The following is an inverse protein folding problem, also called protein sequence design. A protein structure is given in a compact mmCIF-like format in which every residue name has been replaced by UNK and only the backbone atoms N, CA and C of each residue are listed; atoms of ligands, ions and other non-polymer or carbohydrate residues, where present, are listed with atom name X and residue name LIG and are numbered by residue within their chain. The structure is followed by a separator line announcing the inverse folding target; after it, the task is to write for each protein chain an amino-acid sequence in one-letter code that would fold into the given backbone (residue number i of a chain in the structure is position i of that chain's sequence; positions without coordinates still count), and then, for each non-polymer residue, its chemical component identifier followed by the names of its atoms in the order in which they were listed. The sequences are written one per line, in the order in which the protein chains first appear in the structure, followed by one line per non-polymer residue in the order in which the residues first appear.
data_IF_485325344859
#
_entry.id   IF_485325344859
#
_cell.length_a   1.000
_cell.length_b   1.000
_cell.length_c   1.000
_cell.angle_alpha   90.00
_cell.angle_beta   90.00
_cell.angle_gamma   90.00
#
_symmetry.space_group_name_H-M   'P 1'
#
loop_
_entity.id
_entity.type
_entity.pdbx_description
1 polymer ?
#
# COMPACT_ATOMS: atom_id res chain seq x y z
N UNK A 1 -65.75 78.20 22.71
CA UNK A 1 -65.70 77.20 22.09
C UNK A 1 -64.27 76.64 23.03
N UNK A 2 -64.15 75.59 23.71
CA UNK A 2 -62.94 74.70 24.45
C UNK A 2 -62.00 73.98 23.32
N UNK A 3 -60.71 74.40 23.59
CA UNK A 3 -60.07 73.17 22.88
C UNK A 3 -58.60 72.82 24.23
N UNK A 4 -59.18 72.57 25.07
CA UNK A 4 -57.87 71.53 25.55
C UNK A 4 -57.51 70.36 25.22
N UNK A 5 -56.01 70.08 24.73
CA UNK A 5 -55.57 68.73 25.37
C UNK A 5 -54.23 68.24 24.35
N UNK A 6 -53.22 67.64 25.12
CA UNK A 6 -52.34 66.94 25.00
C UNK A 6 -51.06 66.97 24.33
N UNK A 7 -50.21 67.48 25.10
CA UNK A 7 -48.85 67.49 24.77
C UNK A 7 -48.15 66.13 24.95
N UNK A 8 -48.09 65.22 24.16
CA UNK A 8 -47.86 63.73 23.88
C UNK A 8 -46.86 63.74 24.50
N UNK A 9 -46.21 63.14 25.77
CA UNK A 9 -45.25 62.75 26.79
C UNK A 9 -44.42 61.72 25.43
N UNK A 10 -43.29 62.19 25.12
CA UNK A 10 -42.25 60.81 24.35
C UNK A 10 -41.56 60.34 25.60
N UNK A 11 -42.29 58.84 25.56
CA UNK A 11 -41.78 58.25 26.45
C UNK A 11 -40.41 57.95 25.62
N UNK A 12 -38.62 58.18 26.44
CA UNK A 12 -37.65 58.29 25.90
C UNK A 12 -37.43 56.38 26.49
N UNK A 13 -37.02 56.01 24.84
CA UNK A 13 -36.63 54.27 25.33
C UNK A 13 -35.16 54.70 25.88
N UNK A 14 -34.45 53.76 27.05
CA UNK A 14 -33.00 53.72 26.96
C UNK A 14 -32.55 53.49 25.41
N UNK A 15 -31.41 53.78 25.70
CA UNK A 15 -29.99 53.70 24.81
C UNK A 15 -29.49 52.77 25.21
N UNK A 16 -29.52 51.68 24.58
CA UNK A 16 -28.54 50.60 24.69
C UNK A 16 -27.40 50.97 24.92
N UNK A 17 -26.37 50.85 26.15
CA UNK A 17 -24.98 51.19 25.78
C UNK A 17 -24.34 49.87 24.95
N UNK A 18 -23.99 50.40 23.72
CA UNK A 18 -22.66 49.52 23.23
C UNK A 18 -21.18 49.91 24.26
N UNK A 19 -21.14 48.82 25.26
CA UNK A 19 -20.16 48.77 26.01
C UNK A 19 -18.60 48.59 24.96
N UNK A 20 -18.10 49.42 24.94
CA UNK A 20 -16.49 49.11 24.05
C UNK A 20 -15.78 48.33 24.96
N UNK A 21 -14.87 47.32 24.14
CA UNK A 21 -13.95 46.99 24.39
C UNK A 21 -13.04 47.47 25.91
N UNK A 22 -12.66 46.88 26.26
CA UNK A 22 -11.67 47.93 28.12
C UNK A 22 -10.67 47.19 27.76
N UNK A 23 -9.36 48.06 27.71
CA UNK A 23 -8.29 47.46 26.98
C UNK A 23 -7.62 46.55 27.92
N UNK A 24 -8.04 46.33 29.58
CA UNK A 24 -7.68 45.29 30.68
C UNK A 24 -8.80 44.09 29.40
N UNK A 25 -9.88 44.46 29.15
CA UNK A 25 -10.07 42.45 28.31
C UNK A 25 -9.79 42.26 27.24
N UNK A 26 -9.23 43.51 26.58
CA UNK A 26 -7.80 42.74 25.39
C UNK A 26 -6.53 42.48 25.83
N UNK A 27 -6.06 43.04 26.94
CA UNK A 27 -4.92 42.46 27.61
C UNK A 27 -4.80 40.97 28.44
N UNK A 28 -6.44 40.41 28.71
CA UNK A 28 -6.85 39.53 29.71
C UNK A 28 -6.96 38.32 28.12
N UNK A 29 -7.85 38.33 27.44
CA UNK A 29 -7.61 37.69 25.98
C UNK A 29 -6.67 37.39 25.19
N UNK A 30 -5.76 38.28 25.15
CA UNK A 30 -4.51 37.83 24.32
C UNK A 30 -3.52 37.12 25.40
N UNK A 31 -3.38 37.25 26.66
CA UNK A 31 -3.02 36.39 27.92
C UNK A 31 -3.36 35.30 27.61
N UNK A 32 -4.26 35.00 28.09
CA UNK A 32 -4.99 33.37 27.76
C UNK A 32 -5.36 32.67 26.67
N UNK A 33 -5.00 33.40 25.83
CA UNK A 33 -5.19 32.86 23.82
C UNK A 33 -3.07 32.58 23.61
N UNK A 34 -2.40 33.14 24.37
CA UNK A 34 -1.26 32.89 24.31
C UNK A 34 -0.89 31.44 24.40
N UNK A 35 -1.38 31.59 26.21
CA UNK A 35 -1.42 30.43 27.33
C UNK A 35 -1.92 28.94 25.99
N UNK A 36 -3.20 29.33 25.80
CA UNK A 36 -3.32 27.99 25.37
C UNK A 36 -2.61 27.50 24.17
N UNK A 37 -2.72 28.34 23.40
CA UNK A 37 -1.53 28.37 21.66
C UNK A 37 -0.31 27.15 21.92
N UNK A 38 0.67 27.38 23.51
CA UNK A 38 1.67 26.66 24.17
C UNK A 38 1.11 25.57 24.10
N UNK A 39 -0.15 24.91 25.08
CA UNK A 39 -0.33 23.90 25.76
C UNK A 39 -1.07 22.97 24.14
N UNK A 40 -0.97 23.55 23.02
CA UNK A 40 -2.09 22.65 22.64
C UNK A 40 -1.02 21.93 21.50
N UNK A 41 0.09 22.76 20.93
CA UNK A 41 1.10 22.41 20.06
C UNK A 41 1.72 21.01 20.03
N UNK A 42 1.68 19.98 21.56
CA UNK A 42 2.30 18.74 21.43
C UNK A 42 1.53 17.50 21.08
N UNK A 43 -0.13 17.81 21.40
CA UNK A 43 -0.91 16.94 20.54
C UNK A 43 -1.07 17.14 18.87
N UNK A 44 -0.76 18.08 18.44
CA UNK A 44 -1.18 17.94 16.89
C UNK A 44 0.36 17.01 16.16
N UNK A 45 1.78 17.47 16.79
CA UNK A 45 2.85 16.60 16.26
C UNK A 45 2.68 15.34 16.56
N UNK A 46 2.19 14.85 17.39
CA UNK A 46 1.73 13.38 17.80
C UNK A 46 0.60 12.67 17.17
N UNK A 47 0.08 13.90 16.66
CA UNK A 47 -1.46 12.90 15.87
C UNK A 47 -0.76 12.85 14.32
N UNK A 48 0.32 13.78 14.04
CA UNK A 48 0.86 13.72 12.24
C UNK A 48 1.94 12.45 12.75
N UNK A 49 2.31 12.24 13.84
CA UNK A 49 3.61 10.71 13.77
C UNK A 49 2.48 9.78 13.68
N UNK A 50 1.21 9.72 14.36
CA UNK A 50 0.74 7.85 13.79
C UNK A 50 -0.19 8.32 12.74
N UNK A 51 -0.11 9.38 12.26
CA UNK A 51 -0.68 9.22 10.53
C UNK A 51 0.06 9.06 9.82
N UNK A 52 1.40 9.24 9.88
CA UNK A 52 2.88 9.03 8.99
C UNK A 52 2.82 7.47 9.29
N UNK A 53 3.13 6.77 10.66
CA UNK A 53 2.89 5.02 10.82
C UNK A 53 1.77 4.55 10.45
N UNK A 54 0.75 4.98 10.71
CA UNK A 54 -0.40 3.99 9.66
C UNK A 54 -0.30 4.33 8.22
N UNK A 55 -0.46 5.19 7.45
CA UNK A 55 0.43 4.93 6.06
C UNK A 55 1.91 4.32 6.05
N UNK A 56 3.00 4.10 6.77
CA UNK A 56 4.09 3.42 6.50
C UNK A 56 3.47 2.01 6.38
N UNK A 57 2.66 1.20 7.60
CA UNK A 57 2.24 0.20 8.06
C UNK A 57 1.39 -0.44 6.45
N UNK A 58 0.44 0.72 5.88
CA UNK A 58 -0.08 0.62 4.73
C UNK A 58 0.76 -0.02 3.66
N UNK A 59 1.72 0.89 3.43
CA UNK A 59 2.73 1.12 2.31
C UNK A 59 3.76 -0.09 2.68
N UNK A 60 4.05 -0.32 3.94
CA UNK A 60 4.80 -1.92 3.86
C UNK A 60 3.57 -3.25 3.72
N UNK A 61 2.80 -3.05 3.99
CA UNK A 61 1.41 -4.28 3.66
C UNK A 61 1.08 -4.30 2.33
N UNK A 62 1.33 -3.00 1.46
CA UNK A 62 0.92 -2.85 0.11
C UNK A 62 2.26 -4.16 -0.84
N UNK A 63 3.35 -3.33 -0.22
CA UNK A 63 4.22 -4.28 -0.93
C UNK A 63 4.52 -5.46 -0.56
N UNK A 64 4.33 -6.14 0.54
CA UNK A 64 4.32 -7.23 1.13
C UNK A 64 3.31 -8.14 0.33
N UNK A 65 2.11 -7.43 0.20
CA UNK A 65 1.43 -8.21 -0.38
C UNK A 65 1.52 -8.59 -2.28
N UNK A 66 2.34 -7.56 -2.68
CA UNK A 66 2.58 -7.68 -3.92
C UNK A 66 3.61 -8.81 -4.30
N UNK A 67 4.17 -8.82 -3.52
CA UNK A 67 5.37 -9.64 -3.68
C UNK A 67 4.73 -11.43 -3.31
N UNK A 68 4.25 -11.21 -2.23
CA UNK A 68 3.04 -12.58 -2.12
C UNK A 68 2.57 -13.22 -2.78
N UNK A 69 1.72 -11.95 -4.00
CA UNK A 69 1.26 -12.30 -4.77
C UNK A 69 1.73 -13.06 -6.37
N UNK A 70 3.14 -12.32 -6.10
CA UNK A 70 4.15 -12.36 -7.05
C UNK A 70 4.65 -14.09 -7.12
N UNK A 71 4.70 -14.38 -5.57
CA UNK A 71 5.22 -15.65 -5.02
C UNK A 71 4.16 -16.53 -5.67
N UNK A 72 3.56 -16.17 -5.26
CA UNK A 72 2.06 -17.38 -5.88
C UNK A 72 1.69 -17.53 -7.14
N UNK A 73 2.15 -16.78 -8.17
CA UNK A 73 2.16 -17.01 -9.66
C UNK A 73 3.20 -17.76 -10.45
N UNK A 74 4.41 -17.69 -8.99
CA UNK A 74 6.02 -18.51 -9.47
C UNK A 74 5.95 -19.65 -9.56
N UNK A 75 4.42 -20.22 -8.64
CA UNK A 75 4.11 -22.02 -8.26
C UNK A 75 3.99 -22.39 -10.01
N UNK A 76 4.99 -23.13 -10.61
CA UNK A 76 4.33 -24.01 -11.85
C UNK A 76 5.31 -23.01 -12.87
N UNK A 77 5.60 -21.89 -12.82
CA UNK A 77 6.16 -21.32 -13.57
C UNK A 77 7.52 -21.66 -14.35
N UNK A 78 8.27 -21.81 -15.55
CA UNK A 78 9.52 -22.26 -16.12
C UNK A 78 9.43 -23.62 -15.07
N UNK A 79 9.48 -24.78 -16.07
CA UNK A 79 10.09 -26.19 -15.73
C UNK A 79 11.21 -26.54 -15.43
N UNK A 80 12.12 -25.55 -14.32
CA UNK A 80 13.86 -25.96 -14.64
C UNK A 80 13.92 -27.58 -14.11
N UNK A 81 14.51 -27.87 -15.08
CA UNK A 81 15.38 -29.24 -15.01
C UNK A 81 14.18 -30.57 -15.11
N UNK A 82 13.30 -30.83 -15.90
CA UNK A 82 13.64 -32.35 -16.54
C UNK A 82 14.89 -32.51 -17.04
N UNK A 83 15.70 -33.12 -16.09
CA UNK A 83 16.76 -33.88 -16.89
C UNK A 83 15.97 -34.60 -17.94
N UNK A 84 16.61 -34.55 -19.55
CA UNK A 84 17.08 -35.64 -20.32
C UNK A 84 15.61 -36.77 -19.88
N UNK A 85 14.89 -37.11 -21.16
CA UNK A 85 14.40 -38.41 -21.00
C UNK A 85 13.31 -38.59 -19.83
N UNK A 86 11.86 -38.64 -19.95
CA UNK A 86 10.76 -39.34 -19.98
C UNK A 86 9.62 -38.31 -20.88
N UNK A 87 9.25 -38.97 -21.78
CA UNK A 87 7.35 -38.84 -22.20
C UNK A 87 6.98 -37.16 -21.80
N UNK A 88 6.43 -36.37 -23.04
CA UNK A 88 5.81 -35.24 -22.81
C UNK A 88 4.37 -35.83 -22.15
N UNK A 89 3.92 -37.09 -22.68
CA UNK A 89 2.55 -37.51 -22.22
C UNK A 89 2.16 -38.23 -20.21
N UNK A 90 3.71 -37.87 -19.62
CA UNK A 90 3.36 -38.57 -18.47
C UNK A 90 4.51 -37.61 -17.11
N UNK A 91 4.03 -36.30 -17.19
CA UNK A 91 3.77 -36.11 -15.57
C UNK A 91 2.81 -35.13 -15.49
N UNK A 92 1.92 -35.46 -14.94
CA UNK A 92 1.24 -34.21 -14.50
C UNK A 92 1.38 -33.86 -13.10
N UNK A 93 2.22 -32.80 -13.03
CA UNK A 93 2.71 -32.49 -11.79
C UNK A 93 1.33 -31.36 -11.51
N UNK A 94 0.57 -32.07 -11.09
CA UNK A 94 -0.57 -31.34 -10.50
C UNK A 94 -0.21 -30.30 -9.17
N UNK A 95 0.84 -29.64 -9.01
CA UNK A 95 1.32 -28.81 -7.98
C UNK A 95 -0.05 -28.14 -7.91
N UNK A 96 -0.71 -27.92 -6.42
CA UNK A 96 -1.86 -27.74 -6.14
C UNK A 96 -1.61 -25.97 -6.25
N UNK A 97 -2.10 -24.93 -7.25
CA UNK A 97 -2.42 -23.90 -7.04
C UNK A 97 -2.86 -23.30 -6.20
N UNK A 98 -2.37 -22.48 -5.46
CA UNK A 98 -3.92 -21.50 -4.71
C UNK A 98 -4.67 -21.43 -5.67
N UNK A 99 -5.61 -21.53 -5.46
CA UNK A 99 -7.11 -21.27 -5.84
C UNK A 99 -7.47 -19.72 -6.50
N UNK A 100 -6.66 -18.86 -5.47
CA UNK A 100 -6.57 -17.77 -6.09
C UNK A 100 -5.43 -17.17 -6.82
N UNK A 101 -4.28 -17.89 -7.49
CA UNK A 101 -3.76 -17.68 -8.53
C UNK A 101 -4.69 -18.00 -9.93
N UNK A 102 -4.81 -17.18 -10.43
CA UNK A 102 -5.45 -17.71 -12.02
C UNK A 102 -4.62 -17.83 -13.12
N UNK A 103 -3.33 -17.52 -12.86
CA UNK A 103 -2.46 -17.16 -13.56
C UNK A 103 -0.83 -17.62 -13.31
N UNK A 104 0.30 -17.71 -14.15
CA UNK A 104 1.68 -18.41 -14.14
C UNK A 104 2.13 -17.50 -15.23
N UNK A 105 3.49 -17.35 -14.05
CA UNK A 105 4.74 -16.33 -14.50
C UNK A 105 5.30 -17.15 -15.86
N UNK A 106 5.53 -16.64 -17.30
CA UNK A 106 5.73 -17.06 -18.10
C UNK A 106 7.45 -16.60 -18.60
N UNK A 107 7.37 -15.53 -18.30
CA UNK A 107 9.40 -15.42 -18.10
C UNK A 107 9.82 -15.90 -17.45
N UNK A 108 10.60 -16.88 -17.88
CA UNK A 108 11.88 -17.62 -17.16
C UNK A 108 12.86 -17.18 -17.11
N UNK A 109 13.52 -15.60 -17.63
CA UNK A 109 14.50 -15.04 -17.89
C UNK A 109 14.51 -14.07 -16.29
N UNK A 110 13.62 -14.06 -16.24
CA UNK A 110 13.41 -13.52 -14.18
C UNK A 110 14.49 -14.39 -13.38
N UNK A 111 14.56 -15.28 -13.65
CA UNK A 111 15.24 -16.29 -12.45
C UNK A 111 16.44 -16.79 -12.96
N UNK A 112 17.41 -16.53 -12.17
CA UNK A 112 18.52 -16.49 -12.42
C UNK A 112 18.83 -18.09 -11.12
N UNK A 113 20.01 -18.65 -11.83
CA UNK A 113 20.16 -19.97 -10.63
C UNK A 113 20.44 -19.94 -9.52
N UNK A 114 20.77 -18.70 -9.30
CA UNK A 114 20.94 -18.07 -7.31
C UNK A 114 20.06 -17.62 -6.42
N UNK A 115 18.54 -17.52 -7.71
CA UNK A 115 17.35 -17.05 -6.86
C UNK A 115 16.22 -18.05 -7.30
N UNK A 116 16.65 -19.39 -6.64
CA UNK A 116 16.14 -20.87 -6.44
C UNK A 116 14.91 -20.56 -5.55
N UNK A 117 14.62 -19.79 -4.88
CA UNK A 117 13.38 -19.25 -3.64
C UNK A 117 12.26 -18.43 -4.97
N UNK A 118 12.92 -18.43 -5.93
CA UNK A 118 11.73 -17.42 -7.06
C UNK A 118 11.17 -16.41 -6.31
N UNK A 119 11.46 -15.30 -5.33
CA UNK A 119 10.95 -14.21 -5.49
C UNK A 119 11.76 -13.21 -6.30
N UNK A 120 10.79 -11.78 -6.23
CA UNK A 120 10.67 -11.06 -7.78
C UNK A 120 12.46 -10.66 -7.47
N UNK A 121 13.20 -10.39 -8.73
CA UNK A 121 14.23 -10.03 -8.43
C UNK A 121 14.57 -8.54 -8.10
N UNK A 122 13.55 -7.25 -8.22
CA UNK A 122 13.91 -6.58 -8.19
C UNK A 122 12.16 -6.22 -7.53
N UNK A 123 12.03 -4.69 -6.94
CA UNK A 123 10.86 -4.14 -6.86
C UNK A 123 10.02 -3.51 -8.12
N UNK A 124 11.30 -3.02 -8.84
CA UNK A 124 10.47 -2.39 -10.31
C UNK A 124 9.94 -3.20 -11.45
N UNK A 125 10.40 -4.45 -10.88
CA UNK A 125 9.66 -5.93 -11.68
C UNK A 125 8.12 -5.71 -11.59
N UNK A 126 7.87 -5.50 -10.07
CA UNK A 126 6.27 -5.26 -9.95
C UNK A 126 5.62 -4.49 -10.74
N UNK A 127 6.21 -3.50 -10.81
CA UNK A 127 5.35 -2.34 -11.63
C UNK A 127 5.59 -2.66 -12.83
N UNK A 128 6.41 -2.91 -13.12
CA UNK A 128 6.55 -2.76 -14.79
C UNK A 128 5.45 -4.18 -15.33
N UNK A 129 5.53 -5.04 -14.68
CA UNK A 129 4.85 -5.64 -14.77
C UNK A 129 5.46 -7.14 -15.68
N UNK A 130 4.69 -8.30 -15.57
CA UNK A 130 5.09 -9.34 -16.06
C UNK A 130 4.12 -10.59 -16.87
N UNK A 131 5.29 -10.93 -18.12
CA UNK A 131 4.68 -11.93 -18.77
C UNK A 131 3.92 -13.00 -18.13
N UNK A 132 3.05 -13.03 -18.64
CA UNK A 132 1.63 -14.46 -17.70
C UNK A 132 0.96 -14.93 -19.03
N UNK A 133 0.76 -16.66 -18.27
CA UNK A 133 0.04 -17.02 -19.11
C UNK A 133 -1.38 -17.80 -18.07
N UNK A 134 -2.69 -17.80 -18.45
CA UNK A 134 -3.22 -18.33 -17.79
C UNK A 134 -3.39 -19.32 -17.26
N UNK A 135 -3.82 -19.72 -15.94
CA UNK A 135 -3.95 -21.59 -15.59
C UNK A 135 -5.21 -21.78 -16.05
N UNK A 136 -4.93 -22.74 -16.86
CA UNK A 136 -6.45 -23.19 -17.61
C UNK A 136 -7.35 -23.98 -16.28
N UNK A 137 -8.23 -23.42 -16.24
CA UNK A 137 -9.72 -23.71 -15.82
C UNK A 137 -9.15 -25.15 -15.31
N UNK A 138 -9.17 -26.31 -14.83
CA UNK A 138 -9.61 -27.66 -14.59
C UNK A 138 -10.60 -27.82 -14.07
N UNK A 139 -11.53 -27.76 -15.49
CA UNK A 139 -12.87 -28.10 -14.86
C UNK A 139 -13.59 -29.77 -15.13
N UNK A 140 -12.59 -30.25 -14.50
CA UNK A 140 -12.87 -31.85 -14.14
C UNK A 140 -13.72 -32.34 -13.07
N UNK A 141 -14.53 -32.01 -13.10
CA UNK A 141 -16.15 -31.91 -12.24
C UNK A 141 -17.39 -31.97 -12.32
N UNK A 142 -17.54 -32.10 -14.01
CA UNK A 142 -18.97 -31.84 -14.67
C UNK A 142 -19.19 -32.65 -16.06
N UNK A 143 -19.56 -33.09 -15.94
CA UNK A 143 -20.35 -34.71 -17.01
C UNK A 143 -21.42 -33.88 -17.92
N UNK A 144 -20.81 -33.41 -19.21
CA UNK A 144 -21.15 -33.23 -20.40
C UNK A 144 -21.44 -32.41 -20.81
N UNK A 145 -19.86 -31.93 -21.94
CA UNK A 145 -20.57 -31.17 -23.09
C UNK A 145 -19.50 -31.71 -24.14
N UNK A 146 -19.24 -33.00 -24.97
CA UNK A 146 -17.89 -33.13 -26.00
C UNK A 146 -18.53 -32.25 -26.91
N UNK A 147 -17.81 -31.09 -26.78
CA UNK A 147 -17.72 -29.96 -27.77
C UNK A 147 -16.16 -29.58 -27.69
N UNK A 148 -15.55 -29.62 -28.70
CA UNK A 148 -14.29 -29.89 -29.50
C UNK A 148 -14.36 -28.33 -29.78
N UNK A 149 -14.34 -27.39 -29.05
CA UNK A 149 -13.55 -26.38 -28.98
C UNK A 149 -12.99 -25.50 -27.71
N UNK A 150 -12.03 -25.21 -26.64
CA UNK A 150 -11.95 -24.32 -25.67
C UNK A 150 -12.01 -23.16 -26.64
N UNK A 151 -12.89 -21.93 -26.00
CA UNK A 151 -12.45 -20.64 -26.58
C UNK A 151 -11.60 -20.18 -26.30
N UNK A 152 -10.34 -20.50 -26.11
CA UNK A 152 -9.08 -20.25 -26.06
C UNK A 152 -8.13 -20.65 -27.29
N UNK A 153 -8.65 -21.22 -28.46
CA UNK A 153 -7.73 -22.14 -29.12
C UNK A 153 -8.42 -21.09 -30.14
N UNK A 154 -8.91 -19.58 -30.59
CA UNK A 154 -9.13 -19.03 -31.52
C UNK A 154 -9.20 -17.79 -31.06
N UNK A 155 -7.54 -17.10 -30.43
CA UNK A 155 -7.12 -15.91 -30.26
C UNK A 155 -5.35 -16.51 -30.61
N UNK A 156 -5.07 -16.42 -31.86
CA UNK A 156 -3.87 -16.01 -32.19
C UNK A 156 -3.60 -14.46 -32.15
N UNK A 157 -3.64 -14.01 -31.04
CA UNK A 157 -3.17 -12.77 -31.06
C UNK A 157 -2.11 -12.99 -29.73
N UNK A 158 -0.46 -12.97 -30.35
CA UNK A 158 0.41 -12.65 -30.18
C UNK A 158 0.54 -11.35 -28.79
N UNK A 159 -0.32 -11.27 -28.43
CA UNK A 159 0.10 -10.40 -26.75
C UNK A 159 0.42 -10.57 -25.98
N UNK A 160 1.25 -10.45 -25.39
CA UNK A 160 1.40 -11.02 -24.14
C UNK A 160 1.11 -10.44 -22.98
N UNK A 161 0.32 -10.68 -22.21
CA UNK A 161 -0.32 -10.77 -21.34
C UNK A 161 0.39 -10.75 -20.23
N UNK A 162 0.48 -9.25 -19.90
CA UNK A 162 1.50 -8.45 -18.75
C UNK A 162 0.52 -8.42 -17.87
N UNK A 163 0.86 -8.96 -16.07
CA UNK A 163 0.52 -8.81 -15.08
C UNK A 163 0.92 -7.92 -14.06
N UNK A 164 0.48 -6.47 -13.89
CA UNK A 164 1.15 -5.85 -12.80
C UNK A 164 0.39 -6.01 -11.86
N UNK A 165 1.87 -5.97 -10.51
CA UNK A 165 1.36 -6.55 -8.76
C UNK A 165 1.74 -5.15 -7.85
N UNK A 166 2.20 -3.88 -8.73
CA UNK A 166 1.99 -2.35 -8.53
C UNK A 166 1.64 -1.31 -9.27
N UNK A 167 0.70 -0.56 -8.60
CA UNK A 167 0.49 0.63 -9.49
C UNK A 167 1.17 1.67 -9.83
N UNK A 168 2.35 1.55 -8.36
CA UNK A 168 3.19 2.59 -8.45
C UNK A 168 4.23 2.03 -7.05
N UNK A 169 4.94 2.23 -6.78
CA UNK A 169 5.96 2.31 -5.10
C UNK A 169 5.50 3.29 -4.55
N UNK A 170 5.39 3.16 -3.60
CA UNK A 170 4.69 4.13 -2.75
C UNK A 170 6.03 4.40 -2.00
N UNK A 171 5.88 5.99 -1.51
CA UNK A 171 6.49 6.77 -0.87
C UNK A 171 6.66 6.67 0.49
N UNK A 172 8.03 6.35 0.99
CA UNK A 172 8.22 6.32 2.78
C UNK A 172 7.65 7.60 3.51
N UNK A 173 6.63 6.99 4.51
CA UNK A 173 6.17 8.92 4.70
C UNK A 173 6.98 9.51 5.81
N UNK A 174 8.29 8.89 6.01
CA UNK A 174 9.52 9.30 7.00
C UNK A 174 10.96 9.58 6.16
N UNK A 175 11.42 9.04 5.11
CA UNK A 175 12.20 9.93 4.43
C UNK A 175 11.70 10.48 3.47
N UNK A 176 10.02 10.55 2.64
CA UNK A 176 9.72 11.39 1.35
C UNK A 176 10.47 10.21 0.04
N UNK A 177 11.18 9.31 0.62
CA UNK A 177 11.67 9.00 -0.91
C UNK A 177 11.01 7.33 -1.01
N UNK A 178 11.59 6.44 -2.43
CA UNK A 178 10.80 5.49 -2.32
C UNK A 178 12.41 4.45 -2.17
N UNK A 179 12.88 4.66 -1.43
CA UNK A 179 14.17 4.53 -0.63
C UNK A 179 14.13 3.04 0.13
N UNK A 180 12.95 1.68 -0.24
CA UNK A 180 13.10 0.92 0.67
C UNK A 180 14.10 0.11 1.25
N UNK A 181 14.59 -0.16 2.41
CA UNK A 181 15.92 -1.51 2.39
C UNK A 181 14.90 -2.61 2.18
N UNK A 182 15.64 -3.33 1.14
CA UNK A 182 15.48 -4.61 0.73
C UNK A 182 15.84 -5.96 1.48
N UNK A 183 15.86 -6.92 1.37
CA UNK A 183 16.02 -8.18 2.06
C UNK A 183 15.63 -9.68 1.22
N UNK A 184 17.11 -10.25 0.69
CA UNK A 184 16.60 -11.81 0.15
C UNK A 184 15.95 -12.66 1.40
N UNK A 185 15.59 -13.94 0.93
CA UNK A 185 14.96 -14.66 1.01
C UNK A 185 16.35 -15.78 1.93
N UNK A 186 17.73 -15.60 1.27
CA UNK A 186 18.86 -16.02 2.08
C UNK A 186 19.35 -15.41 3.21
N UNK A 187 19.03 -13.91 3.53
CA UNK A 187 19.65 -13.06 4.06
C UNK A 187 18.99 -12.87 5.70
N UNK A 188 19.92 -13.05 6.85
CA UNK A 188 19.08 -13.06 8.25
C UNK A 188 19.18 -11.54 7.96
N UNK A 189 17.90 -11.43 9.39
CA UNK A 189 17.12 -10.28 9.36
C UNK A 189 18.24 -9.02 10.02
N UNK A 190 19.07 -9.61 10.63
CA UNK A 190 20.57 -8.93 11.01
C UNK A 190 21.30 -8.38 9.96
N UNK A 191 21.57 -8.66 8.75
CA UNK A 191 21.93 -8.19 7.55
C UNK A 191 21.57 -6.86 6.95
N UNK A 192 22.32 -5.71 7.25
CA UNK A 192 22.52 -4.29 6.66
C UNK A 192 22.96 -3.94 5.34
N UNK A 193 23.29 -4.98 4.25
CA UNK A 193 23.12 -4.61 3.23
C UNK A 193 22.27 -5.89 2.21
N UNK A 194 21.88 -5.57 1.12
CA UNK A 194 21.03 -6.20 -0.05
C UNK A 194 22.17 -7.10 -0.97
N UNK A 195 21.92 -8.57 -0.70
CA UNK A 195 22.62 -9.34 -1.78
C UNK A 195 22.26 -9.32 -3.19
N UNK A 196 21.22 -8.41 -3.68
CA UNK A 196 20.68 -7.92 -5.25
C UNK A 196 20.33 -9.01 -5.59
N UNK A 197 19.76 -10.40 -5.15
CA UNK A 197 19.21 -11.70 -5.17
C UNK A 197 18.36 -11.73 -5.68
N UNK A 198 17.21 -11.47 -4.20
CA UNK A 198 16.17 -11.57 -4.57
C UNK A 198 15.40 -10.30 -3.59
N UNK A 199 13.93 -9.84 -3.27
CA UNK A 199 13.40 -9.17 -2.79
C UNK A 199 12.18 -10.00 -1.77
N UNK A 200 12.29 -10.75 -0.73
CA UNK A 200 11.63 -11.80 0.44
C UNK A 200 10.97 -10.77 1.29
N UNK A 201 11.61 -9.42 1.93
CA UNK A 201 10.90 -8.66 2.56
C UNK A 201 11.52 -7.01 2.39
N UNK A 202 10.77 -6.06 3.00
CA UNK A 202 10.94 -5.10 2.32
C UNK A 202 10.61 -3.85 3.83
N UNK A 203 11.47 -2.96 4.35
CA UNK A 203 11.77 -2.42 5.42
C UNK A 203 11.72 -1.08 4.99
N UNK A 204 11.05 0.17 6.38
CA UNK A 204 11.44 1.65 6.32
C UNK A 204 13.13 2.02 6.59
N UNK A 205 13.56 2.97 5.33
CA UNK A 205 14.79 3.50 5.40
C UNK A 205 15.03 4.40 6.71
N UNK A 206 14.19 4.48 7.18
CA UNK A 206 14.08 5.33 8.57
C UNK A 206 14.68 4.77 9.94
N UNK A 207 15.93 5.61 10.06
CA UNK A 207 16.23 5.03 11.54
C UNK A 207 15.64 5.57 13.12
N UNK A 208 14.34 6.50 12.41
CA UNK A 208 13.20 7.14 13.29
C UNK A 208 12.81 6.09 14.43
N UNK A 209 12.52 5.95 15.98
CA UNK A 209 12.20 5.39 17.08
C UNK A 209 10.67 5.14 16.57
N UNK A 210 9.96 4.16 16.50
CA UNK A 210 8.23 4.17 16.50
C UNK A 210 7.67 4.74 17.66
N UNK A 211 6.23 5.40 17.78
CA UNK A 211 5.23 5.52 18.83
C UNK A 211 5.35 4.13 19.85
N UNK A 212 5.84 3.11 19.39
CA UNK A 212 5.67 1.57 19.97
C UNK A 212 7.07 1.38 20.91
N UNK A 213 7.78 2.51 20.75
CA UNK A 213 9.39 2.30 20.85
C UNK A 213 10.80 1.47 20.02
N UNK A 214 9.52 0.95 18.80
CA UNK A 214 10.63 -0.14 18.01
C UNK A 214 11.16 0.87 17.16
N UNK A 215 12.41 0.64 16.60
CA UNK A 215 12.82 1.53 15.05
C UNK A 215 11.92 1.32 13.72
N UNK A 216 11.91 2.39 13.10
CA UNK A 216 10.77 1.80 11.57
C UNK A 216 11.65 1.12 10.81
N UNK A 217 12.92 0.92 10.34
CA UNK A 217 13.58 -0.19 10.31
C UNK A 217 13.60 -1.69 10.19
N UNK A 218 13.44 -1.78 11.53
CA UNK A 218 12.80 -3.20 12.29
C UNK A 218 11.36 -3.65 11.69
N UNK A 219 10.53 -2.24 11.18
CA UNK A 219 9.10 -2.99 10.74
C UNK A 219 8.90 -3.98 9.79
#
# INVERSE_FOLDING_TARGET
MNFISKIRERKRRPAKFFAGFTLFELVVTMTVLSIFVLGTVPLVTNAVRRQKEERLRESLRMIRLAIDEFKRDTVGACPLGSGTTVNPAARNFNVQSDPRSRVVIDDCTIFDTENLDRFPPTLDVLVDGIAVRPRGLNIMGGRGISGTVNATDLGDATEEIKKVYLRELPVDPFTGEKDWILRSSYQTKDDDSWDDINVFDVRSASDQIGLNGVKYNEW
#
